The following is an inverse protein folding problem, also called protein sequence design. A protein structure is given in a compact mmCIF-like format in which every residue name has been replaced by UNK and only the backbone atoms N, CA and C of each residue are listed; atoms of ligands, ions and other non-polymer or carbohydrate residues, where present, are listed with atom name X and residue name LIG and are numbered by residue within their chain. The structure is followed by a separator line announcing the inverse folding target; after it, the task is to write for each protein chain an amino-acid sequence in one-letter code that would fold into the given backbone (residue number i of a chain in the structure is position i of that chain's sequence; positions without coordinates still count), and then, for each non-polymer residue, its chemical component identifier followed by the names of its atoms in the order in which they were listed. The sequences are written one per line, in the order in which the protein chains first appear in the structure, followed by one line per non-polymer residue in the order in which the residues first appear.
data_IF_990062528178
#
_entry.id   IF_990062528178
#
_cell.length_a   1.000
_cell.length_b   1.000
_cell.length_c   1.000
_cell.angle_alpha   90.00
_cell.angle_beta   90.00
_cell.angle_gamma   90.00
#
_symmetry.space_group_name_H-M   'P 1'
#
loop_
_entity.id
_entity.type
_entity.pdbx_description
1 polymer ?
2 polymer ?
3 non-polymer ?
4 non-polymer ?
5 non-polymer ?
6 non-polymer ?
7 water ?
#
# COMPACT_ATOMS: atom_id res chain seq x y z
N UNK A 1 -19.81 -12.20 7.18
CA UNK A 1 -19.24 -13.22 6.24
C UNK A 1 -18.80 -14.47 6.99
N UNK A 2 -17.64 -15.01 6.61
CA UNK A 2 -17.11 -16.16 7.34
C UNK A 2 -16.87 -15.85 8.81
N UNK A 3 -16.65 -14.59 9.16
CA UNK A 3 -16.33 -14.19 10.53
C UNK A 3 -17.51 -13.54 11.21
N UNK A 4 -18.70 -13.66 10.62
CA UNK A 4 -19.86 -12.95 11.13
C UNK A 4 -20.27 -13.38 12.52
N UNK A 5 -19.94 -14.62 12.90
CA UNK A 5 -20.36 -15.11 14.21
C UNK A 5 -19.35 -14.85 15.32
N UNK A 6 -18.16 -14.29 15.03
CA UNK A 6 -17.19 -13.98 16.07
C UNK A 6 -17.34 -12.53 16.51
N UNK A 7 -17.18 -12.32 17.81
CA UNK A 7 -17.17 -10.98 18.38
C UNK A 7 -16.10 -10.10 17.76
N UNK A 8 -16.45 -8.82 17.56
CA UNK A 8 -15.46 -7.85 17.12
C UNK A 8 -14.20 -7.91 17.96
N UNK A 9 -14.33 -7.87 19.29
CA UNK A 9 -13.14 -7.82 20.12
C UNK A 9 -12.30 -9.08 19.94
N UNK A 10 -12.95 -10.24 19.79
CA UNK A 10 -12.23 -11.49 19.64
C UNK A 10 -11.45 -11.51 18.32
N UNK A 11 -12.06 -10.96 17.27
CA UNK A 11 -11.38 -10.86 15.97
C UNK A 11 -10.14 -9.99 16.07
N UNK A 12 -10.23 -8.88 16.79
CA UNK A 12 -9.06 -8.02 16.95
C UNK A 12 -7.99 -8.72 17.77
N UNK A 13 -8.41 -9.34 18.87
CA UNK A 13 -7.47 -10.11 19.67
C UNK A 13 -6.77 -11.17 18.82
N UNK A 14 -7.53 -11.90 18.01
CA UNK A 14 -6.97 -12.96 17.18
C UNK A 14 -6.13 -12.41 16.02
N UNK A 15 -6.47 -11.23 15.51
CA UNK A 15 -5.57 -10.60 14.56
C UNK A 15 -4.19 -10.34 15.18
N UNK A 16 -4.16 -9.88 16.43
CA UNK A 16 -2.88 -9.63 17.10
C UNK A 16 -2.11 -10.93 17.33
N UNK A 17 -2.80 -12.00 17.69
CA UNK A 17 -2.15 -13.30 17.84
C UNK A 17 -1.58 -13.78 16.50
N UNK A 18 -2.36 -13.65 15.44
CA UNK A 18 -1.91 -14.09 14.12
C UNK A 18 -0.68 -13.32 13.69
N UNK A 19 -0.65 -12.01 13.95
CA UNK A 19 0.57 -11.23 13.68
C UNK A 19 1.78 -11.82 14.41
N UNK A 20 1.61 -12.17 15.68
CA UNK A 20 2.75 -12.73 16.43
C UNK A 20 3.17 -14.07 15.86
N UNK A 21 2.21 -14.86 15.36
CA UNK A 21 2.47 -16.13 14.74
C UNK A 21 2.92 -16.01 13.29
N UNK A 22 3.02 -14.81 12.76
CA UNK A 22 3.30 -14.58 11.35
C UNK A 22 2.32 -15.34 10.45
N UNK A 23 1.06 -15.35 10.86
CA UNK A 23 -0.04 -15.93 10.09
C UNK A 23 -0.84 -14.80 9.47
N UNK A 24 -0.28 -14.20 8.41
CA UNK A 24 -0.86 -12.96 7.89
C UNK A 24 -2.14 -13.19 7.09
N UNK A 25 -2.33 -14.35 6.46
CA UNK A 25 -3.60 -14.61 5.82
C UNK A 25 -4.72 -14.69 6.85
N UNK A 26 -4.48 -15.39 7.96
CA UNK A 26 -5.40 -15.37 9.10
C UNK A 26 -5.61 -13.95 9.60
N UNK A 27 -4.51 -13.21 9.81
CA UNK A 27 -4.61 -11.84 10.30
C UNK A 27 -5.54 -11.01 9.42
N UNK A 28 -5.40 -11.15 8.11
CA UNK A 28 -6.22 -10.37 7.20
C UNK A 28 -7.69 -10.77 7.27
N UNK A 29 -7.97 -12.08 7.33
CA UNK A 29 -9.34 -12.54 7.44
C UNK A 29 -10.01 -12.05 8.71
N UNK A 30 -9.28 -12.06 9.84
CA UNK A 30 -9.82 -11.54 11.10
C UNK A 30 -10.12 -10.04 10.98
N UNK A 31 -9.20 -9.27 10.40
CA UNK A 31 -9.43 -7.84 10.28
C UNK A 31 -10.53 -7.52 9.25
N UNK A 32 -10.61 -8.27 8.16
CA UNK A 32 -11.78 -8.17 7.29
C UNK A 32 -13.06 -8.38 8.09
N UNK A 33 -13.09 -9.41 8.93
CA UNK A 33 -14.27 -9.67 9.71
C UNK A 33 -14.56 -8.54 10.67
N UNK A 34 -13.51 -7.97 11.26
CA UNK A 34 -13.71 -6.85 12.18
C UNK A 34 -14.27 -5.63 11.44
N UNK A 35 -13.72 -5.32 10.26
CA UNK A 35 -14.25 -4.20 9.46
C UNK A 35 -15.73 -4.40 9.16
N UNK A 36 -16.12 -5.61 8.78
CA UNK A 36 -17.49 -5.87 8.38
C UNK A 36 -18.46 -5.83 9.56
N UNK A 37 -17.98 -5.70 10.80
CA UNK A 37 -18.91 -5.42 11.89
C UNK A 37 -19.54 -4.04 11.74
N UNK A 38 -18.97 -3.18 10.89
CA UNK A 38 -19.60 -1.91 10.57
C UNK A 38 -19.19 -0.74 11.45
N UNK A 39 -18.43 -0.97 12.50
CA UNK A 39 -17.94 0.13 13.30
C UNK A 39 -16.66 0.71 12.69
N UNK A 40 -16.43 2.00 12.93
CA UNK A 40 -15.17 2.60 12.48
C UNK A 40 -14.00 1.97 13.25
N UNK A 41 -12.82 2.07 12.67
CA UNK A 41 -11.61 1.47 13.25
C UNK A 41 -10.82 2.49 14.05
N UNK A 42 -10.22 2.03 15.13
CA UNK A 42 -9.25 2.82 15.92
C UNK A 42 -7.92 2.91 15.12
N UNK A 43 -6.99 3.74 15.57
CA UNK A 43 -5.66 3.88 14.95
C UNK A 43 -4.99 2.50 14.95
N UNK A 44 -4.97 1.81 16.08
CA UNK A 44 -4.37 0.47 16.16
C UNK A 44 -5.04 -0.50 15.21
N UNK A 45 -6.38 -0.49 15.15
CA UNK A 45 -7.10 -1.42 14.26
C UNK A 45 -6.82 -1.12 12.80
N UNK A 46 -6.73 0.16 12.42
CA UNK A 46 -6.36 0.49 11.04
C UNK A 46 -5.00 -0.07 10.71
N UNK A 47 -4.05 0.07 11.63
CA UNK A 47 -2.72 -0.45 11.38
C UNK A 47 -2.71 -1.97 11.31
N UNK A 48 -3.51 -2.65 12.15
CA UNK A 48 -3.61 -4.10 12.02
C UNK A 48 -4.13 -4.50 10.66
N UNK A 49 -5.16 -3.81 10.18
CA UNK A 49 -5.71 -4.08 8.86
C UNK A 49 -4.65 -3.93 7.79
N UNK A 50 -3.94 -2.79 7.81
CA UNK A 50 -2.95 -2.49 6.79
C UNK A 50 -1.78 -3.47 6.84
N UNK A 51 -1.28 -3.77 8.03
CA UNK A 51 -0.15 -4.68 8.15
C UNK A 51 -0.51 -6.05 7.60
N UNK A 52 -1.72 -6.52 7.92
CA UNK A 52 -2.14 -7.85 7.47
C UNK A 52 -2.11 -7.92 5.96
N UNK A 53 -2.90 -7.08 5.31
CA UNK A 53 -3.00 -7.14 3.86
C UNK A 53 -1.72 -6.74 3.16
N UNK A 54 -0.92 -5.86 3.77
CA UNK A 54 0.36 -5.53 3.16
C UNK A 54 1.25 -6.76 3.09
N UNK A 55 1.16 -7.61 4.12
CA UNK A 55 2.00 -8.79 4.14
C UNK A 55 1.50 -9.82 3.14
N UNK A 56 0.19 -9.97 3.05
CA UNK A 56 -0.40 -10.92 2.09
C UNK A 56 -0.06 -10.50 0.67
N UNK A 57 -0.36 -9.25 0.32
CA UNK A 57 -0.15 -8.83 -1.06
C UNK A 57 1.33 -8.76 -1.35
N UNK A 58 2.16 -8.47 -0.35
CA UNK A 58 3.59 -8.46 -0.58
C UNK A 58 4.11 -9.80 -1.06
N UNK A 59 3.66 -10.88 -0.43
CA UNK A 59 4.01 -12.21 -0.91
C UNK A 59 3.61 -12.48 -2.34
N UNK A 60 2.39 -12.04 -2.73
CA UNK A 60 1.89 -12.21 -4.08
C UNK A 60 2.69 -11.39 -5.08
N UNK A 61 3.04 -10.15 -4.74
CA UNK A 61 3.82 -9.32 -5.64
C UNK A 61 5.22 -9.91 -5.86
N UNK A 62 5.84 -10.39 -4.79
CA UNK A 62 7.16 -11.00 -4.91
C UNK A 62 7.10 -12.22 -5.82
N UNK A 63 6.09 -13.08 -5.62
CA UNK A 63 5.89 -14.24 -6.49
C UNK A 63 5.60 -13.84 -7.91
N UNK A 64 4.72 -12.85 -8.11
CA UNK A 64 4.38 -12.42 -9.46
C UNK A 64 5.63 -11.94 -10.21
N UNK A 65 6.51 -11.19 -9.54
CA UNK A 65 7.68 -10.66 -10.23
C UNK A 65 8.64 -11.78 -10.63
N UNK A 66 8.83 -12.75 -9.76
CA UNK A 66 9.62 -13.93 -10.11
C UNK A 66 9.05 -14.62 -11.36
N UNK A 67 7.74 -14.87 -11.37
CA UNK A 67 7.13 -15.57 -12.49
C UNK A 67 7.14 -14.73 -13.76
N UNK A 68 6.91 -13.43 -13.61
CA UNK A 68 6.93 -12.53 -14.75
C UNK A 68 8.32 -12.50 -15.40
N UNK A 69 9.37 -12.50 -14.59
CA UNK A 69 10.73 -12.47 -15.12
C UNK A 69 11.05 -13.76 -15.89
N UNK A 70 10.69 -14.90 -15.30
CA UNK A 70 10.85 -16.18 -16.00
C UNK A 70 10.11 -16.14 -17.33
N UNK A 71 8.86 -15.69 -17.30
CA UNK A 71 8.03 -15.65 -18.47
C UNK A 71 8.62 -14.79 -19.57
N UNK A 72 9.19 -13.64 -19.20
CA UNK A 72 9.83 -12.78 -20.20
C UNK A 72 11.10 -13.45 -20.74
N UNK A 73 11.88 -14.10 -19.87
CA UNK A 73 13.02 -14.88 -20.34
C UNK A 73 12.60 -15.92 -21.37
N UNK A 74 11.47 -16.59 -21.12
CA UNK A 74 11.02 -17.67 -21.99
C UNK A 74 10.39 -17.16 -23.28
N UNK A 75 10.28 -15.86 -23.45
CA UNK A 75 9.78 -15.27 -24.68
C UNK A 75 10.83 -14.40 -25.39
N UNK A 76 12.08 -14.48 -24.96
CA UNK A 76 13.17 -13.80 -25.64
C UNK A 76 13.67 -14.63 -26.82
N UNK A 77 14.44 -13.99 -27.70
CA UNK A 77 14.95 -14.68 -28.87
C UNK A 77 15.91 -15.80 -28.48
N UNK A 78 15.79 -16.94 -29.15
CA UNK A 78 16.67 -18.07 -28.89
C UNK A 78 16.33 -18.89 -27.68
N UNK A 79 15.05 -18.97 -27.31
CA UNK A 79 14.61 -19.64 -26.09
C UNK A 79 13.74 -20.85 -26.43
N UNK A 80 14.07 -21.99 -25.82
CA UNK A 80 13.33 -23.22 -26.06
C UNK A 80 11.92 -23.09 -25.49
N UNK A 81 10.92 -23.09 -26.38
CA UNK A 81 9.52 -23.15 -25.96
C UNK A 81 9.35 -24.16 -24.83
N UNK A 82 8.58 -23.79 -23.83
CA UNK A 82 8.28 -24.70 -22.73
C UNK A 82 6.78 -24.82 -22.50
N UNK A 83 5.96 -24.26 -23.39
CA UNK A 83 4.54 -24.40 -23.30
C UNK A 83 3.86 -23.33 -22.48
N UNK A 84 2.58 -23.54 -22.18
CA UNK A 84 1.76 -22.49 -21.55
C UNK A 84 1.96 -22.36 -20.05
N UNK A 85 2.79 -23.18 -19.42
CA UNK A 85 2.72 -23.34 -17.98
C UNK A 85 3.16 -22.09 -17.23
N UNK A 86 4.25 -21.46 -17.66
CA UNK A 86 4.71 -20.26 -16.99
C UNK A 86 3.65 -19.18 -17.06
N UNK A 87 3.15 -18.91 -18.26
CA UNK A 87 2.08 -17.92 -18.40
C UNK A 87 0.89 -18.28 -17.54
N UNK A 88 0.50 -19.57 -17.52
CA UNK A 88 -0.70 -19.95 -16.78
C UNK A 88 -0.53 -19.70 -15.30
N UNK A 89 0.65 -20.05 -14.76
CA UNK A 89 0.84 -19.93 -13.33
C UNK A 89 1.04 -18.47 -12.94
N UNK A 90 1.70 -17.70 -13.81
CA UNK A 90 1.78 -16.26 -13.57
C UNK A 90 0.39 -15.63 -13.52
N UNK A 91 -0.49 -16.03 -14.45
CA UNK A 91 -1.89 -15.60 -14.43
C UNK A 91 -2.60 -16.04 -13.16
N UNK A 92 -2.31 -17.26 -12.67
CA UNK A 92 -2.96 -17.73 -11.45
C UNK A 92 -2.65 -16.82 -10.28
N UNK A 93 -1.36 -16.53 -10.08
CA UNK A 93 -0.92 -15.66 -9.01
C UNK A 93 -1.46 -14.26 -9.20
N UNK A 94 -1.39 -13.77 -10.44
CA UNK A 94 -1.89 -12.44 -10.73
C UNK A 94 -3.37 -12.32 -10.39
N UNK A 95 -4.16 -13.35 -10.72
CA UNK A 95 -5.57 -13.30 -10.40
C UNK A 95 -5.81 -13.30 -8.90
N UNK A 96 -5.01 -14.07 -8.14
CA UNK A 96 -5.18 -14.07 -6.69
C UNK A 96 -4.79 -12.71 -6.09
N UNK A 97 -3.73 -12.12 -6.61
CA UNK A 97 -3.33 -10.78 -6.21
C UNK A 97 -4.43 -9.77 -6.46
N UNK A 98 -4.99 -9.79 -7.67
CA UNK A 98 -6.07 -8.87 -7.99
C UNK A 98 -7.25 -9.08 -7.08
N UNK A 99 -7.51 -10.33 -6.70
CA UNK A 99 -8.61 -10.60 -5.79
C UNK A 99 -8.39 -9.98 -4.43
N UNK A 100 -7.15 -10.04 -3.93
CA UNK A 100 -6.82 -9.43 -2.65
C UNK A 100 -6.99 -7.91 -2.74
N UNK A 101 -6.48 -7.30 -3.81
CA UNK A 101 -6.63 -5.86 -3.98
C UNK A 101 -8.09 -5.48 -4.06
N UNK A 102 -8.90 -6.26 -4.77
CA UNK A 102 -10.33 -5.95 -4.89
C UNK A 102 -11.02 -6.08 -3.54
N UNK A 103 -10.61 -7.06 -2.73
CA UNK A 103 -11.17 -7.22 -1.39
C UNK A 103 -10.89 -5.99 -0.54
N UNK A 104 -9.63 -5.51 -0.56
CA UNK A 104 -9.26 -4.35 0.26
C UNK A 104 -10.02 -3.11 -0.22
N UNK A 105 -10.03 -2.90 -1.53
CA UNK A 105 -10.75 -1.77 -2.08
C UNK A 105 -12.23 -1.84 -1.77
N UNK A 106 -12.77 -3.06 -1.69
CA UNK A 106 -14.17 -3.21 -1.30
C UNK A 106 -14.42 -2.76 0.13
N UNK A 107 -13.49 -3.05 1.03
CA UNK A 107 -13.65 -2.64 2.42
C UNK A 107 -13.59 -1.14 2.53
N UNK A 108 -12.65 -0.52 1.80
CA UNK A 108 -12.51 0.94 1.82
C UNK A 108 -13.76 1.60 1.26
N UNK A 109 -14.32 1.04 0.20
CA UNK A 109 -15.52 1.58 -0.42
C UNK A 109 -16.79 1.30 0.36
N UNK A 110 -16.80 0.24 1.20
CA UNK A 110 -18.00 -0.24 1.85
C UNK A 110 -17.69 -0.61 3.30
N UNK A 111 -17.49 0.36 4.18
CA UNK A 111 -17.77 1.79 4.00
C UNK A 111 -16.78 2.62 4.80
N UNK A 112 -15.52 2.15 4.84
CA UNK A 112 -14.52 2.77 5.69
C UNK A 112 -14.30 4.22 5.32
N UNK A 113 -14.13 4.49 4.03
CA UNK A 113 -13.80 5.85 3.64
C UNK A 113 -14.96 6.80 3.92
N UNK A 114 -16.19 6.41 3.56
CA UNK A 114 -17.27 7.39 3.70
C UNK A 114 -17.56 7.71 5.15
N UNK A 115 -17.26 6.79 6.06
CA UNK A 115 -17.47 7.06 7.47
C UNK A 115 -16.28 7.67 8.16
N UNK A 116 -15.15 7.88 7.47
CA UNK A 116 -13.94 8.41 8.08
C UNK A 116 -14.01 9.93 8.02
N UNK A 117 -14.30 10.56 9.16
CA UNK A 117 -14.42 12.00 9.20
C UNK A 117 -13.12 12.69 9.55
N UNK A 118 -12.36 12.10 10.48
CA UNK A 118 -11.12 12.71 10.90
C UNK A 118 -10.07 12.60 9.83
N UNK A 119 -9.15 13.55 9.85
CA UNK A 119 -8.07 13.57 8.85
C UNK A 119 -7.20 12.33 8.96
N UNK A 120 -6.84 11.92 10.18
CA UNK A 120 -5.94 10.78 10.35
C UNK A 120 -6.56 9.50 9.85
N UNK A 121 -7.89 9.34 9.97
CA UNK A 121 -8.49 8.13 9.41
C UNK A 121 -8.74 8.26 7.91
N UNK A 122 -9.22 9.42 7.44
CA UNK A 122 -9.55 9.55 6.03
C UNK A 122 -8.30 9.50 5.17
N UNK A 123 -7.24 10.17 5.61
CA UNK A 123 -5.97 10.09 4.87
C UNK A 123 -5.43 8.67 4.89
N UNK A 124 -5.52 7.97 6.03
CA UNK A 124 -5.01 6.60 6.07
C UNK A 124 -5.71 5.74 5.01
N UNK A 125 -7.05 5.84 4.93
CA UNK A 125 -7.80 4.98 4.04
C UNK A 125 -7.60 5.35 2.59
N UNK A 126 -7.53 6.67 2.30
CA UNK A 126 -7.30 7.10 0.93
C UNK A 126 -5.92 6.70 0.44
N UNK A 127 -4.91 6.79 1.31
CA UNK A 127 -3.61 6.24 0.98
C UNK A 127 -3.69 4.74 0.65
N UNK A 128 -4.42 3.98 1.47
CA UNK A 128 -4.56 2.55 1.19
C UNK A 128 -5.22 2.34 -0.16
N UNK A 129 -6.24 3.13 -0.48
CA UNK A 129 -6.89 3.00 -1.77
C UNK A 129 -5.91 3.25 -2.89
N UNK A 130 -5.07 4.28 -2.74
CA UNK A 130 -4.07 4.53 -3.75
C UNK A 130 -3.09 3.38 -3.87
N UNK A 131 -2.65 2.85 -2.72
CA UNK A 131 -1.71 1.73 -2.69
C UNK A 131 -2.24 0.50 -3.43
N UNK A 132 -3.48 0.10 -3.15
CA UNK A 132 -3.99 -1.13 -3.75
C UNK A 132 -4.36 -0.94 -5.22
N UNK A 133 -4.75 0.27 -5.64
CA UNK A 133 -4.79 0.52 -7.09
C UNK A 133 -3.38 0.50 -7.69
N UNK A 134 -2.37 0.94 -6.95
CA UNK A 134 -1.02 0.86 -7.46
C UNK A 134 -0.58 -0.59 -7.65
N UNK A 135 -0.91 -1.47 -6.71
CA UNK A 135 -0.54 -2.89 -6.88
C UNK A 135 -1.28 -3.49 -8.09
N UNK A 136 -2.53 -3.10 -8.30
CA UNK A 136 -3.21 -3.51 -9.52
C UNK A 136 -2.50 -2.99 -10.76
N UNK A 137 -2.06 -1.73 -10.73
CA UNK A 137 -1.38 -1.15 -11.89
C UNK A 137 -0.07 -1.87 -12.22
N UNK A 138 0.62 -2.39 -11.18
CA UNK A 138 1.89 -3.07 -11.41
C UNK A 138 1.72 -4.26 -12.36
N UNK A 139 0.54 -4.90 -12.35
CA UNK A 139 0.29 -6.09 -13.16
C UNK A 139 -0.67 -5.83 -14.31
N UNK A 140 -1.13 -4.59 -14.48
CA UNK A 140 -2.08 -4.27 -15.52
C UNK A 140 -1.37 -4.05 -16.85
N UNK A 141 -2.04 -4.45 -17.93
CA UNK A 141 -1.47 -4.37 -19.28
C UNK A 141 -2.51 -4.06 -20.35
N UNK A 142 -3.78 -4.00 -19.97
CA UNK A 142 -4.86 -3.98 -20.94
C UNK A 142 -5.53 -2.62 -21.08
N UNK A 143 -6.81 -2.64 -21.46
CA UNK A 143 -7.56 -1.42 -21.71
C UNK A 143 -7.95 -0.70 -20.43
N UNK A 144 -7.66 -1.26 -19.26
CA UNK A 144 -7.98 -0.63 -18.00
C UNK A 144 -6.74 -0.11 -17.26
N UNK A 145 -5.53 -0.29 -17.81
CA UNK A 145 -4.35 0.12 -17.08
C UNK A 145 -4.37 1.63 -16.82
N UNK A 146 -4.77 2.42 -17.82
CA UNK A 146 -4.75 3.87 -17.64
C UNK A 146 -5.75 4.30 -16.59
N UNK A 147 -6.92 3.66 -16.55
CA UNK A 147 -7.94 4.03 -15.58
C UNK A 147 -7.56 3.56 -14.19
N UNK A 148 -6.92 2.40 -14.08
CA UNK A 148 -6.39 1.94 -12.79
C UNK A 148 -5.39 2.95 -12.25
N UNK A 149 -4.47 3.39 -13.10
CA UNK A 149 -3.48 4.38 -12.71
C UNK A 149 -4.15 5.66 -12.26
N UNK A 150 -5.14 6.11 -13.02
CA UNK A 150 -5.78 7.35 -12.62
C UNK A 150 -6.55 7.18 -11.33
N UNK A 151 -7.08 5.98 -11.06
CA UNK A 151 -7.73 5.74 -9.79
C UNK A 151 -6.74 5.84 -8.64
N UNK A 152 -5.55 5.26 -8.81
CA UNK A 152 -4.53 5.43 -7.79
C UNK A 152 -4.19 6.91 -7.61
N UNK A 153 -3.91 7.59 -8.71
CA UNK A 153 -3.58 9.01 -8.66
C UNK A 153 -4.66 9.80 -7.93
N UNK A 154 -5.92 9.58 -8.29
CA UNK A 154 -7.00 10.34 -7.68
C UNK A 154 -7.07 10.11 -6.18
N UNK A 155 -6.89 8.86 -5.73
CA UNK A 155 -6.96 8.57 -4.29
C UNK A 155 -5.80 9.23 -3.57
N UNK A 156 -4.59 9.04 -4.08
CA UNK A 156 -3.41 9.66 -3.47
C UNK A 156 -3.56 11.16 -3.43
N UNK A 157 -4.14 11.76 -4.46
CA UNK A 157 -4.20 13.21 -4.53
C UNK A 157 -5.18 13.76 -3.51
N UNK A 158 -6.33 13.09 -3.32
CA UNK A 158 -7.27 13.55 -2.31
C UNK A 158 -6.62 13.43 -0.94
N UNK A 159 -5.88 12.35 -0.72
CA UNK A 159 -5.22 12.15 0.57
C UNK A 159 -4.16 13.21 0.79
N UNK A 160 -3.45 13.59 -0.27
CA UNK A 160 -2.42 14.61 -0.14
C UNK A 160 -3.05 15.94 0.23
N UNK A 161 -4.15 16.28 -0.44
CA UNK A 161 -4.78 17.58 -0.20
C UNK A 161 -5.20 17.71 1.26
N UNK A 162 -5.86 16.67 1.79
CA UNK A 162 -6.31 16.68 3.17
C UNK A 162 -5.14 16.74 4.12
N UNK A 163 -4.08 15.96 3.84
CA UNK A 163 -2.97 15.91 4.77
C UNK A 163 -2.25 17.26 4.82
N UNK A 164 -2.12 17.92 3.67
CA UNK A 164 -1.47 19.21 3.65
C UNK A 164 -2.28 20.25 4.42
N UNK A 165 -3.61 20.12 4.41
CA UNK A 165 -4.45 21.08 5.12
C UNK A 165 -4.53 20.79 6.60
N UNK A 166 -4.47 19.51 6.99
CA UNK A 166 -4.90 19.11 8.32
C UNK A 166 -3.83 18.49 9.21
N UNK A 167 -2.64 18.19 8.70
CA UNK A 167 -1.62 17.48 9.45
C UNK A 167 -0.32 18.24 9.36
N UNK A 168 0.53 18.15 10.40
CA UNK A 168 1.85 18.73 10.29
C UNK A 168 2.71 17.99 9.30
N UNK A 169 3.75 18.63 8.80
CA UNK A 169 4.65 17.97 7.84
C UNK A 169 5.34 16.73 8.34
N UNK A 170 5.43 16.52 9.66
CA UNK A 170 6.11 15.34 10.21
C UNK A 170 5.17 14.20 10.53
N UNK A 171 3.88 14.40 10.32
CA UNK A 171 2.91 13.39 10.64
C UNK A 171 3.26 12.11 9.89
N UNK A 172 3.48 10.98 10.59
CA UNK A 172 3.92 9.76 9.88
C UNK A 172 2.97 9.29 8.80
N UNK A 173 1.66 9.49 8.96
CA UNK A 173 0.74 9.09 7.91
C UNK A 173 0.98 9.95 6.67
N UNK A 174 1.06 11.27 6.86
CA UNK A 174 1.37 12.19 5.76
C UNK A 174 2.69 11.83 5.10
N UNK A 175 3.70 11.48 5.88
CA UNK A 175 5.00 11.15 5.30
C UNK A 175 4.97 9.85 4.51
N UNK A 176 4.31 8.83 5.05
CA UNK A 176 4.21 7.56 4.34
C UNK A 176 3.40 7.70 3.06
N UNK A 177 2.37 8.54 3.10
CA UNK A 177 1.59 8.85 1.90
C UNK A 177 2.49 9.44 0.81
N UNK A 178 3.25 10.47 1.18
CA UNK A 178 4.10 11.15 0.21
C UNK A 178 5.17 10.21 -0.33
N UNK A 179 5.77 9.40 0.54
CA UNK A 179 6.69 8.37 0.08
C UNK A 179 6.05 7.52 -1.02
N UNK A 180 4.87 6.96 -0.74
CA UNK A 180 4.26 6.02 -1.66
C UNK A 180 3.77 6.72 -2.93
N UNK A 181 3.22 7.93 -2.81
CA UNK A 181 2.81 8.69 -3.99
C UNK A 181 4.02 9.00 -4.87
N UNK A 182 5.18 9.30 -4.25
CA UNK A 182 6.37 9.59 -5.05
C UNK A 182 6.82 8.35 -5.80
N UNK A 183 6.74 7.17 -5.18
CA UNK A 183 7.06 5.93 -5.90
C UNK A 183 6.05 5.70 -7.02
N UNK A 184 4.76 5.93 -6.75
CA UNK A 184 3.76 5.91 -7.81
C UNK A 184 4.22 6.73 -9.00
N UNK A 185 4.59 7.98 -8.73
CA UNK A 185 4.99 8.88 -9.80
C UNK A 185 6.17 8.29 -10.53
N UNK A 186 7.12 7.75 -9.79
CA UNK A 186 8.38 7.40 -10.40
C UNK A 186 8.21 6.24 -11.38
N UNK A 187 7.58 5.17 -10.94
CA UNK A 187 7.56 3.95 -11.73
C UNK A 187 6.19 3.50 -12.22
N UNK A 188 5.10 4.13 -11.81
CA UNK A 188 3.77 3.82 -12.33
C UNK A 188 3.36 4.83 -13.37
N UNK A 189 3.46 6.12 -13.02
CA UNK A 189 3.10 7.21 -13.92
C UNK A 189 4.25 7.64 -14.82
N UNK A 190 5.43 7.05 -14.66
CA UNK A 190 6.60 7.42 -15.44
C UNK A 190 6.81 8.93 -15.39
N UNK A 191 6.73 9.49 -14.18
CA UNK A 191 6.93 10.91 -13.93
C UNK A 191 8.08 11.05 -12.92
N UNK A 192 9.32 10.77 -13.33
CA UNK A 192 10.38 10.74 -12.33
C UNK A 192 10.66 12.09 -11.72
N UNK A 193 10.50 13.17 -12.47
CA UNK A 193 10.78 14.47 -11.89
C UNK A 193 9.71 14.86 -10.87
N UNK A 194 8.45 14.49 -11.11
CA UNK A 194 7.45 14.70 -10.07
C UNK A 194 7.81 13.91 -8.81
N UNK A 195 8.23 12.66 -8.98
CA UNK A 195 8.61 11.81 -7.86
C UNK A 195 9.73 12.45 -7.04
N UNK A 196 10.78 12.91 -7.73
CA UNK A 196 11.93 13.50 -7.04
C UNK A 196 11.51 14.77 -6.32
N UNK A 197 10.75 15.63 -6.99
CA UNK A 197 10.32 16.87 -6.37
C UNK A 197 9.48 16.59 -5.13
N UNK A 198 8.53 15.66 -5.24
CA UNK A 198 7.69 15.40 -4.08
C UNK A 198 8.53 14.91 -2.92
N UNK A 199 9.48 14.02 -3.19
CA UNK A 199 10.26 13.42 -2.11
C UNK A 199 11.15 14.48 -1.45
N UNK A 200 11.75 15.36 -2.26
CA UNK A 200 12.63 16.37 -1.68
C UNK A 200 11.85 17.33 -0.80
N UNK A 201 10.76 17.89 -1.34
CA UNK A 201 9.93 18.84 -0.60
C UNK A 201 9.38 18.21 0.67
N UNK A 202 8.94 16.96 0.57
CA UNK A 202 8.43 16.27 1.75
C UNK A 202 9.51 16.13 2.81
N UNK A 203 10.68 15.71 2.38
CA UNK A 203 11.80 15.56 3.32
C UNK A 203 12.16 16.89 3.97
N UNK A 204 12.29 17.93 3.16
CA UNK A 204 12.76 19.21 3.69
C UNK A 204 11.74 19.84 4.63
N UNK A 205 10.44 19.75 4.32
CA UNK A 205 9.44 20.35 5.17
C UNK A 205 9.30 19.58 6.48
N UNK A 206 9.44 18.27 6.44
CA UNK A 206 9.51 17.50 7.67
C UNK A 206 10.74 17.89 8.48
N UNK A 207 11.90 17.92 7.87
CA UNK A 207 13.14 18.25 8.61
C UNK A 207 12.94 19.56 9.39
N UNK A 208 12.26 20.57 8.85
CA UNK A 208 12.10 21.87 9.49
C UNK A 208 11.07 21.86 10.61
N UNK A 209 10.28 20.80 10.71
CA UNK A 209 9.25 20.65 11.73
C UNK A 209 9.68 19.66 12.84
N UNK A 210 10.81 18.97 12.69
CA UNK A 210 11.22 18.01 13.70
C UNK A 210 11.40 18.65 15.07
N UNK A 211 11.77 19.92 15.12
CA UNK A 211 12.01 20.56 16.40
C UNK A 211 10.78 20.59 17.30
N UNK A 212 9.58 20.42 16.73
CA UNK A 212 8.35 20.49 17.52
C UNK A 212 8.00 19.19 18.22
N UNK A 213 8.72 18.10 17.93
CA UNK A 213 8.37 16.74 18.31
C UNK A 213 9.05 16.29 19.59
N UNK A 214 8.34 15.45 20.32
CA UNK A 214 8.94 14.63 21.36
C UNK A 214 9.92 13.64 20.75
N UNK A 215 10.72 13.03 21.63
CA UNK A 215 11.68 12.03 21.19
C UNK A 215 10.98 10.86 20.52
N UNK A 216 9.80 10.45 21.02
CA UNK A 216 9.13 9.30 20.41
C UNK A 216 8.57 9.65 19.03
N UNK A 217 7.97 10.83 18.89
CA UNK A 217 7.46 11.24 17.59
C UNK A 217 8.60 11.49 16.61
N UNK A 218 9.70 12.07 17.09
CA UNK A 218 10.90 12.26 16.27
C UNK A 218 11.35 10.95 15.67
N UNK A 219 11.38 9.88 16.48
CA UNK A 219 11.82 8.59 15.97
C UNK A 219 10.87 8.07 14.88
N UNK A 220 9.55 8.19 15.10
CA UNK A 220 8.56 7.78 14.10
C UNK A 220 8.77 8.49 12.77
N UNK A 221 8.87 9.82 12.82
CA UNK A 221 8.96 10.62 11.59
C UNK A 221 10.29 10.39 10.87
N UNK A 222 11.41 10.42 11.59
CA UNK A 222 12.70 10.22 10.93
C UNK A 222 12.83 8.85 10.29
N UNK A 223 12.18 7.83 10.87
CA UNK A 223 12.19 6.51 10.22
C UNK A 223 11.66 6.60 8.79
N UNK A 224 10.54 7.29 8.58
CA UNK A 224 10.02 7.38 7.21
C UNK A 224 10.82 8.37 6.38
N UNK A 225 11.34 9.43 7.00
CA UNK A 225 12.22 10.33 6.26
C UNK A 225 13.41 9.60 5.67
N UNK A 226 13.92 8.58 6.37
CA UNK A 226 15.05 7.85 5.84
C UNK A 226 14.68 7.10 4.56
N UNK A 227 13.43 6.62 4.48
CA UNK A 227 12.98 5.96 3.25
C UNK A 227 12.93 6.93 2.08
N UNK A 228 12.46 8.17 2.33
CA UNK A 228 12.50 9.21 1.30
C UNK A 228 13.91 9.44 0.81
N UNK A 229 14.85 9.55 1.74
CA UNK A 229 16.26 9.73 1.36
C UNK A 229 16.78 8.52 0.58
N UNK A 230 16.50 7.31 1.06
CA UNK A 230 16.95 6.11 0.37
C UNK A 230 16.57 6.15 -1.10
N UNK A 231 15.30 6.51 -1.39
CA UNK A 231 14.86 6.58 -2.78
C UNK A 231 15.54 7.71 -3.54
N UNK A 232 15.60 8.90 -2.92
CA UNK A 232 16.26 10.01 -3.59
C UNK A 232 17.70 9.66 -3.97
N UNK A 233 18.39 8.90 -3.10
CA UNK A 233 19.75 8.49 -3.41
C UNK A 233 19.83 7.64 -4.67
N UNK A 234 18.81 6.85 -4.94
CA UNK A 234 18.80 6.04 -6.15
C UNK A 234 18.32 6.85 -7.35
N UNK A 235 17.47 7.84 -7.14
CA UNK A 235 16.85 8.59 -8.22
C UNK A 235 17.69 9.77 -8.70
N UNK A 236 18.68 10.22 -7.94
CA UNK A 236 19.43 11.45 -8.27
C UNK A 236 20.94 11.22 -8.27
N UNK B 1 13.09 -7.11 -10.18
CA UNK B 1 12.94 -5.65 -10.38
C UNK B 1 13.52 -4.94 -9.15
N UNK B 2 14.19 -3.81 -9.33
CA UNK B 2 14.67 -2.99 -8.20
C UNK B 2 13.40 -2.41 -7.59
N UNK B 3 13.07 -2.75 -6.34
CA UNK B 3 11.87 -2.19 -5.68
C UNK B 3 12.29 -0.97 -4.84
N UNK B 4 11.66 0.17 -5.00
CA UNK B 4 11.93 1.35 -4.19
C UNK B 4 11.21 1.22 -2.86
N UNK B 5 11.63 2.03 -1.91
CA UNK B 5 11.08 1.97 -0.57
C UNK B 5 9.67 2.55 -0.54
N UNK B 6 8.74 1.79 0.03
CA UNK B 6 7.39 2.29 0.31
C UNK B 6 7.09 1.99 1.77
N UNK B 7 5.99 2.56 2.26
CA UNK B 7 5.68 2.54 3.68
C UNK B 7 5.36 1.12 4.18
N UNK B 8 5.74 0.81 5.42
CA UNK B 8 5.27 -0.40 6.05
C UNK B 8 6.06 -1.63 5.66
N UNK B 9 5.56 -2.83 6.01
CA UNK B 9 6.37 -4.05 5.93
C UNK B 9 6.61 -4.62 4.53
N UNK B 10 7.38 -5.71 4.45
CA UNK B 10 7.71 -6.43 3.19
C UNK B 10 7.90 -5.45 2.05
X LIG C 1 -4.48 -11.47 -16.18
X LIG D 1 -20.93 -8.14 19.53
X LIG E 1 -1.78 -22.72 -12.88
X LIG F 1 2.65 -21.19 -24.96
X LIG F 1 2.15 -22.50 -25.14
X LIG F 1 1.49 -20.20 -25.13
X LIG F 1 0.30 -20.95 -25.31
X LIG F 1 1.35 -19.30 -23.90
X LIG F 1 2.56 -18.69 -23.49
X LIG G 1 1.23 -0.88 14.57
X LIG G 1 0.83 -3.50 14.68
X LIG G 1 -0.23 0.15 16.08
X LIG G 1 0.77 0.34 15.17
X LIG G 1 1.21 1.66 14.90
X LIG G 1 0.64 2.74 15.57
X LIG G 1 -0.38 2.51 16.49
X LIG G 1 -0.80 1.22 16.75
X LIG G 1 -1.02 3.62 17.31
X LIG G 1 2.99 3.16 13.96
X LIG G 1 2.42 4.05 12.86
X LIG G 1 4.48 2.88 13.75
X LIG G 1 0.60 -2.03 15.02
X LIG G 1 2.27 1.90 13.94
X LIG G 1 1.93 3.22 11.76
X LIG G 1 0.27 -4.35 15.40
X LIG G 1 1.76 -3.94 13.65
X LIG G 1 -0.57 -1.54 16.19
X LIG G 1 -1.99 4.71 16.26
#
# INVERSE_FOLDING_TARGET
GAMGSMERASLIQKAKLAEQAERYEDMAAFMKGAVEKGEELSCEERNLLSVAYKNVVGGQRAAWRVLSSIEQKSNEEGSEEKGPEVREYREKVETELQGVCDTVLGLLDSHLIKEAGDAESRVFYLKMKGDYYRYLAEVATGDDKKRIIDSARSAYQEAMDISKKEMPPTNPIRLGLALNFSVFHYEIANSPEEAISLAKTTFDEAMADLHTLSEDSYKDSTLIMQLLRDNLTLWT
KLMFKTEGPDSD
MG MG
MG MG
CL CL
GOL C1 O1 C2 O2 C3 O3
JT2 C15 C17 C02 C03 C04 C05 C06 C07 C08 C11 C12 C14 C16 N10 N13 N18 N19 S01 S09
#
